data_IF_114655230453
#
_entry.id   IF_114655230453
#
_cell.length_a   1.000
_cell.length_b   1.000
_cell.length_c   1.000
_cell.angle_alpha   90.00
_cell.angle_beta   90.00
_cell.angle_gamma   90.00
#
_symmetry.space_group_name_H-M   'P 1'
#
loop_
_entity.id
_entity.type
_entity.pdbx_description
1 polymer ?
#
# COMPACT_ATOMS: atom_id res chain seq x y z
N UNK A 1 2.63 25.00 18.85
CA UNK A 1 1.75 23.76 18.84
C UNK A 1 1.73 23.57 17.44
N UNK A 2 1.42 22.21 17.47
CA UNK A 2 1.79 21.50 15.92
C UNK A 2 0.89 20.16 16.07
N UNK A 3 1.15 19.22 15.05
CA UNK A 3 0.42 17.88 14.98
C UNK A 3 1.21 16.79 15.14
N UNK A 4 0.72 15.81 15.78
CA UNK A 4 1.29 14.64 16.02
C UNK A 4 1.23 13.49 15.60
N UNK A 5 1.89 13.20 14.52
CA UNK A 5 1.66 12.08 13.90
C UNK A 5 2.11 11.00 14.64
N UNK A 6 1.46 9.44 14.56
CA UNK A 6 1.65 8.57 14.99
C UNK A 6 1.18 7.41 14.60
N UNK A 7 2.12 6.44 13.82
CA UNK A 7 1.57 5.30 12.87
C UNK A 7 1.66 3.95 13.97
N UNK A 8 0.75 3.34 13.99
CA UNK A 8 1.09 2.04 14.58
C UNK A 8 0.19 1.05 13.22
N UNK A 9 1.55 -0.48 13.99
CA UNK A 9 1.09 -1.34 12.92
C UNK A 9 0.51 -2.84 13.51
N UNK A 10 -0.32 -3.36 13.40
CA UNK A 10 -1.43 -4.59 13.37
C UNK A 10 -0.37 -5.41 12.79
N UNK A 11 0.14 -6.69 13.27
CA UNK A 11 0.34 -8.20 13.45
C UNK A 11 -1.19 -9.03 13.26
N UNK A 12 -1.26 -9.78 12.37
CA UNK A 12 -1.78 -11.10 12.68
C UNK A 12 -2.49 -10.98 13.99
N UNK A 13 -3.70 -10.00 13.74
CA UNK A 13 -4.60 -10.26 15.16
C UNK A 13 -3.88 -10.08 16.45
N UNK A 14 -3.28 -9.44 17.21
CA UNK A 14 -2.97 -9.56 18.14
C UNK A 14 -2.19 -8.26 18.50
N UNK A 15 -2.03 -7.01 19.37
CA UNK A 15 -1.53 -5.78 19.65
C UNK A 15 -1.25 -4.77 18.53
N UNK A 16 -2.19 -3.74 19.36
CA UNK A 16 -1.46 -2.42 18.08
C UNK A 16 0.30 -2.20 18.59
N UNK A 17 0.96 -1.76 17.44
CA UNK A 17 2.81 -1.87 17.81
C UNK A 17 2.90 -0.31 17.79
N UNK A 18 3.14 0.58 18.38
CA UNK A 18 3.35 1.80 17.46
C UNK A 18 4.89 1.69 16.47
N UNK A 19 5.12 1.81 15.27
CA UNK A 19 5.98 1.58 13.97
C UNK A 19 7.07 3.03 14.75
N UNK A 20 6.62 4.17 14.54
CA UNK A 20 6.99 5.37 15.05
C UNK A 20 5.97 6.74 15.12
N UNK A 21 6.60 7.68 15.60
CA UNK A 21 6.25 8.97 15.62
C UNK A 21 6.60 10.10 15.27
N UNK A 22 5.96 11.23 14.94
CA UNK A 22 6.70 12.31 14.22
C UNK A 22 5.44 13.62 14.82
N UNK A 23 6.47 14.84 15.26
CA UNK A 23 5.98 15.54 15.58
C UNK A 23 5.97 17.45 14.58
N UNK A 24 5.28 17.63 14.04
CA UNK A 24 5.14 18.89 12.79
C UNK A 24 4.77 19.77 13.47
N UNK A 25 5.74 21.36 13.78
CA UNK A 25 5.31 22.31 14.19
C UNK A 25 4.46 23.16 13.06
N UNK A 26 3.37 23.36 13.73
CA UNK A 26 2.28 24.28 12.52
C UNK A 26 2.86 25.58 11.60
N UNK A 27 4.55 26.29 12.35
CA UNK A 27 5.43 27.27 11.81
C UNK A 27 5.92 26.60 10.35
N UNK A 28 5.84 24.98 10.29
CA UNK A 28 6.23 24.24 8.89
C UNK A 28 5.36 23.74 8.10
N UNK A 29 3.99 23.85 8.26
CA UNK A 29 3.21 23.63 7.58
C UNK A 29 2.34 24.81 7.02
N UNK A 30 2.83 25.07 5.61
CA UNK A 30 2.06 26.04 4.92
C UNK A 30 -0.01 25.49 4.21
N UNK A 31 -0.67 26.48 4.78
CA UNK A 31 -1.99 25.74 4.90
C UNK A 31 -2.80 26.38 3.49
N UNK A 32 -1.83 27.13 2.77
CA UNK A 32 -2.88 27.82 1.46
C UNK A 32 -2.17 26.66 0.57
N UNK A 33 -1.09 25.95 0.18
CA UNK A 33 -0.79 25.20 -0.16
C UNK A 33 -0.96 23.72 0.03
N UNK A 34 -0.83 22.93 -1.04
CA UNK A 34 -1.20 21.21 -1.02
C UNK A 34 0.65 20.97 -0.62
N UNK A 35 0.89 21.05 0.61
CA UNK A 35 2.26 20.67 0.82
C UNK A 35 2.52 19.02 1.11
N UNK A 36 3.49 18.61 0.39
CA UNK A 36 3.75 17.30 0.19
C UNK A 36 4.78 17.54 1.77
N UNK A 37 4.65 16.84 2.57
CA UNK A 37 5.81 16.84 4.10
C UNK A 37 6.49 15.24 3.72
N UNK A 38 7.33 15.01 4.29
CA UNK A 38 8.78 13.94 4.42
C UNK A 38 8.74 13.57 5.90
N UNK A 39 8.06 12.87 6.33
CA UNK A 39 8.48 12.79 7.95
C UNK A 39 9.18 11.64 8.34
N UNK A 40 10.33 12.07 9.09
CA UNK A 40 10.94 11.14 9.83
C UNK A 40 10.00 10.41 11.00
N UNK A 41 9.57 8.98 10.97
CA UNK A 41 9.31 8.31 12.41
C UNK A 41 10.32 7.88 12.83
N UNK A 42 10.41 8.30 14.51
CA UNK A 42 11.53 7.98 15.25
C UNK A 42 10.81 6.32 15.57
N UNK A 43 11.45 5.46 15.70
CA UNK A 43 11.32 4.16 16.52
C UNK A 43 10.99 4.20 17.63
N UNK A 44 10.44 3.47 18.46
CA UNK A 44 10.13 3.56 19.95
C UNK A 44 11.46 3.24 20.23
N UNK A 45 11.79 3.55 21.49
CA UNK A 45 13.57 3.78 22.47
C UNK A 45 12.93 2.29 23.00
N UNK A 46 13.49 1.30 22.34
CA UNK A 46 13.65 -0.11 22.52
C UNK A 46 15.25 -0.75 22.55
N UNK A 47 15.93 -0.39 22.97
CA UNK A 47 17.15 -0.88 23.02
C UNK A 47 18.14 -0.49 21.86
N UNK A 48 18.89 1.00 21.80
CA UNK A 48 20.20 0.87 21.05
C UNK A 48 20.56 -0.09 19.97
N UNK A 49 20.06 0.90 19.06
CA UNK A 49 20.20 0.66 17.35
C UNK A 49 21.87 1.05 17.76
N UNK A 50 22.51 0.83 17.18
CA UNK A 50 23.88 1.79 17.38
C UNK A 50 23.76 2.32 15.62
N UNK A 51 23.91 3.38 15.43
CA UNK A 51 23.98 4.20 14.40
C UNK A 51 25.41 3.71 13.78
N UNK A 52 25.48 2.79 13.33
CA UNK A 52 26.79 2.34 12.20
C UNK A 52 27.79 3.32 11.10
N UNK A 53 28.24 3.57 11.43
CA UNK A 53 28.89 4.73 10.47
C UNK A 53 29.42 4.31 8.65
N UNK A 54 28.64 5.27 8.51
CA UNK A 54 29.35 5.62 7.07
C UNK A 54 29.75 4.58 5.99
N UNK A 55 29.00 3.53 6.01
CA UNK A 55 29.02 2.74 4.77
C UNK A 55 27.24 2.21 3.98
N UNK A 56 27.01 2.64 3.06
CA UNK A 56 26.07 2.92 2.14
C UNK A 56 25.51 1.27 2.33
N UNK A 57 24.44 1.04 3.66
CA UNK A 57 23.74 -0.03 3.38
C UNK A 57 22.80 -0.52 2.46
N UNK A 58 23.78 -1.61 1.03
CA UNK A 58 22.41 -1.51 0.63
C UNK A 58 21.67 -2.73 1.09
N UNK A 59 20.19 -2.89 0.79
CA UNK A 59 19.39 -3.88 1.34
C UNK A 59 19.57 -4.39 -0.01
N UNK A 60 19.79 -6.15 -0.13
CA UNK A 60 19.73 -6.69 -1.72
C UNK A 60 18.21 -7.91 -1.12
N UNK A 61 17.78 -7.86 -1.90
CA UNK A 61 16.80 -9.32 -2.26
C UNK A 61 17.04 -10.25 -3.40
N UNK A 62 17.40 -11.71 -3.25
CA UNK A 62 17.47 -12.82 -3.97
C UNK A 62 16.31 -13.35 -4.04
N UNK A 63 15.76 -13.13 -5.17
CA UNK A 63 14.34 -13.69 -5.63
C UNK A 63 15.13 -15.52 -6.71
N UNK A 64 13.82 -16.34 -6.08
CA UNK A 64 14.32 -17.82 -6.76
C UNK A 64 12.96 -18.04 -7.29
N UNK A 65 12.56 -19.11 -8.23
CA UNK A 65 11.41 -19.17 -8.73
C UNK A 65 10.23 -18.31 -8.20
N UNK A 66 10.31 -16.55 -7.96
CA UNK A 66 8.88 -15.77 -7.42
C UNK A 66 9.61 -15.82 -6.14
N UNK A 67 10.10 -16.61 -5.16
CA UNK A 67 9.73 -16.79 -3.43
C UNK A 67 11.49 -15.73 -3.51
N UNK A 68 11.37 -14.85 -2.26
CA UNK A 68 12.50 -14.27 -1.84
C UNK A 68 13.43 -15.50 -0.94
N UNK A 69 14.81 -16.18 -1.70
CA UNK A 69 15.21 -16.60 -1.09
C UNK A 69 16.20 -16.12 -0.08
N UNK A 70 16.47 -14.66 -0.06
CA UNK A 70 17.42 -14.16 0.72
C UNK A 70 17.44 -12.74 0.87
N UNK A 71 17.86 -11.79 2.09
CA UNK A 71 17.51 -10.66 2.32
C UNK A 71 18.85 -10.54 3.46
N UNK A 72 19.59 -9.73 2.91
CA UNK A 72 21.24 -9.20 3.63
C UNK A 72 21.96 -8.06 3.00
N UNK A 73 22.80 -7.91 3.27
CA UNK A 73 23.63 -6.55 3.60
C UNK A 73 24.82 -6.58 3.16
N UNK A 74 25.41 -6.30 2.27
CA UNK A 74 26.36 -6.08 1.44
C UNK A 74 26.89 -8.14 1.06
N UNK A 75 26.35 -8.14 -0.84
CA UNK A 75 26.26 -9.12 -1.47
C UNK A 75 27.68 -8.78 -1.73
N UNK A 76 28.34 -9.32 -1.81
CA UNK A 76 29.77 -9.26 -2.04
C UNK A 76 30.29 -11.04 -3.97
N UNK A 77 29.23 -11.61 -3.85
CA UNK A 77 29.04 -12.95 -4.96
C UNK A 77 28.26 -13.12 -5.50
N UNK A 78 27.93 -12.50 -6.90
CA UNK A 78 26.75 -12.53 -7.32
C UNK A 78 27.57 -13.53 -8.47
N UNK A 79 26.91 -14.86 -7.90
CA UNK A 79 27.09 -16.24 -8.93
C UNK A 79 27.38 -15.88 -10.65
N UNK A 80 28.12 -16.32 -11.16
CA UNK A 80 27.92 -15.79 -12.54
C UNK A 80 26.09 -16.13 -13.42
N UNK A 81 25.80 -15.05 -14.02
CA UNK A 81 24.23 -15.36 -14.64
C UNK A 81 23.43 -14.50 -13.54
N UNK A 82 23.13 -13.84 -12.52
CA UNK A 82 22.05 -13.16 -11.56
C UNK A 82 21.87 -11.49 -12.86
N UNK A 83 20.52 -11.40 -12.78
CA UNK A 83 20.18 -10.00 -13.15
C UNK A 83 19.88 -8.95 -12.22
N UNK A 84 20.33 -8.57 -11.66
CA UNK A 84 20.81 -7.66 -10.66
C UNK A 84 19.86 -5.49 -11.37
N UNK A 85 18.33 -5.40 -10.50
CA UNK A 85 18.10 -4.46 -10.51
C UNK A 85 18.46 -3.23 -9.27
N UNK A 86 19.41 -2.37 -9.87
CA UNK A 86 19.46 -1.17 -9.02
C UNK A 86 18.28 -0.26 -9.29
N UNK A 87 18.14 -0.14 -7.65
CA UNK A 87 17.27 1.54 -7.35
C UNK A 87 17.77 2.37 -7.29
N UNK A 88 17.18 3.44 -7.59
CA UNK A 88 17.75 4.98 -7.38
C UNK A 88 17.46 4.95 -6.08
N UNK A 89 18.02 6.34 -5.43
CA UNK A 89 17.75 6.90 -4.02
C UNK A 89 16.83 7.57 -3.44
N UNK A 90 15.77 7.71 -4.48
CA UNK A 90 14.34 7.71 -3.97
C UNK A 90 13.71 6.57 -4.56
N UNK A 91 13.74 5.55 -4.14
CA UNK A 91 12.82 4.66 -4.55
C UNK A 91 13.26 3.62 -3.56
N UNK A 92 12.53 2.60 -2.98
CA UNK A 92 11.97 1.60 -2.37
C UNK A 92 11.24 0.14 -2.83
N UNK A 93 11.60 -0.48 -1.71
CA UNK A 93 10.45 -1.63 -1.90
C UNK A 93 10.27 -2.01 -0.91
N UNK A 94 8.60 -1.74 -1.22
CA UNK A 94 7.64 -2.50 -0.32
C UNK A 94 6.92 -3.82 -0.53
N UNK A 95 5.90 -4.41 0.27
CA UNK A 95 5.14 -5.58 0.26
C UNK A 95 3.80 -4.41 -0.44
N UNK A 96 3.22 -5.43 -1.88
CA UNK A 96 1.95 -5.46 -2.74
C UNK A 96 0.89 -5.21 -1.72
N UNK A 97 0.19 -4.43 -1.61
CA UNK A 97 -1.19 -4.48 -0.74
C UNK A 97 -2.49 -5.06 -0.86
N UNK A 98 -2.73 -5.45 0.21
CA UNK A 98 -4.02 -6.88 -0.01
C UNK A 98 -5.36 -6.05 0.17
N UNK A 99 -5.59 -6.24 -0.51
CA UNK A 99 -7.41 -5.44 -0.51
C UNK A 99 -8.26 -6.97 0.19
N UNK A 100 -8.81 -6.17 1.58
CA UNK A 100 -8.94 -7.99 1.90
C UNK A 100 -10.81 -7.97 1.63
N UNK A 101 -11.45 -6.45 0.99
CA UNK A 101 -13.12 -6.98 0.76
C UNK A 101 -13.22 -5.78 -0.23
N UNK A 102 -13.61 -6.31 -1.31
CA UNK A 102 -14.14 -5.41 -2.66
C UNK A 102 -15.49 -5.89 -3.28
N UNK A 103 -16.09 -5.45 -3.60
CA UNK A 103 -17.37 -5.53 -4.23
C UNK A 103 -16.78 -5.23 -5.59
N UNK A 104 -16.06 -6.68 -6.70
CA UNK A 104 -16.19 -6.18 -7.72
C UNK A 104 -17.54 -5.79 -9.02
N UNK A 105 -18.49 -6.39 -9.03
CA UNK A 105 -19.93 -6.06 -9.31
C UNK A 105 -19.72 -4.31 -9.30
N UNK A 106 -19.59 -3.61 -8.66
CA UNK A 106 -20.00 -2.59 -8.25
C UNK A 106 -18.75 -1.40 -8.17
N UNK A 107 -17.51 -1.79 -9.01
CA UNK A 107 -17.03 -1.03 -9.58
C UNK A 107 -17.44 0.04 -10.08
N UNK A 108 -18.35 -0.22 -11.20
CA UNK A 108 -18.55 0.86 -12.01
C UNK A 108 -19.20 1.75 -11.78
N UNK A 109 -20.45 1.95 -10.13
CA UNK A 109 -20.61 2.93 -9.72
C UNK A 109 -20.00 3.26 -8.14
N UNK A 110 -18.66 3.35 -8.68
CA UNK A 110 -17.90 3.99 -7.86
C UNK A 110 -17.29 5.48 -7.57
N UNK A 111 -18.20 6.18 -6.73
CA UNK A 111 -18.15 7.73 -6.45
C UNK A 111 -19.53 8.25 -6.50
N UNK A 112 -20.35 6.95 -6.95
CA UNK A 112 -21.92 7.46 -7.05
C UNK A 112 -23.08 7.40 -5.45
N UNK A 113 -23.69 8.25 -5.41
CA UNK A 113 -24.72 8.20 -4.52
C UNK A 113 -23.77 8.29 -2.86
N UNK A 114 -23.00 8.93 -2.97
CA UNK A 114 -22.42 9.24 -1.24
C UNK A 114 -23.26 10.19 -0.25
N UNK A 115 -24.07 10.49 -0.64
CA UNK A 115 -24.99 11.14 0.49
C UNK A 115 -26.80 10.56 0.39
N UNK A 116 -26.50 9.26 0.25
CA UNK A 116 -27.47 8.53 0.15
C UNK A 116 -27.34 7.64 1.41
N UNK A 117 -28.83 7.08 2.40
CA UNK A 117 -28.83 6.19 3.02
C UNK A 117 -28.30 4.94 2.43
N UNK A 118 -28.00 3.75 3.34
CA UNK A 118 -27.81 2.70 2.35
C UNK A 118 -28.63 2.03 2.02
N UNK A 119 -29.96 1.47 2.73
CA UNK A 119 -31.03 1.27 1.65
C UNK A 119 -31.34 1.74 0.11
N UNK A 120 -31.34 2.84 0.31
CA UNK A 120 -31.97 3.93 -0.84
C UNK A 120 -30.52 4.21 -1.86
N UNK A 121 -28.96 3.82 -1.20
CA UNK A 121 -28.19 3.68 -2.61
C UNK A 121 -28.44 1.88 -3.07
N UNK A 122 -28.62 1.21 -2.01
CA UNK A 122 -28.38 -0.03 -2.85
C UNK A 122 -29.21 -0.75 -3.70
N UNK A 123 -30.68 0.26 -3.58
CA UNK A 123 -32.07 -0.09 -4.37
C UNK A 123 -31.73 0.59 -5.88
N UNK A 124 -31.08 1.99 -5.79
CA UNK A 124 -30.83 2.89 -6.62
C UNK A 124 -29.76 2.79 -7.17
N UNK A 125 -28.60 2.55 -6.94
CA UNK A 125 -27.37 1.76 -7.83
C UNK A 125 -27.20 0.24 -7.39
N UNK A 126 -26.82 -0.49 -6.52
CA UNK A 126 -26.17 -1.27 -6.42
C UNK A 126 -27.21 -2.73 -7.12
N UNK A 127 -28.11 -3.22 -6.35
CA UNK A 127 -29.12 -4.23 -7.23
C UNK A 127 -29.41 -3.79 -8.89
N UNK A 128 -29.34 -2.73 -9.20
CA UNK A 128 -29.98 -2.89 -10.78
C UNK A 128 -28.44 -2.44 -11.56
N UNK A 129 -27.45 -2.73 -10.84
CA UNK A 129 -25.96 -2.65 -11.77
C UNK A 129 -25.65 -4.14 -11.73
N UNK A 130 -25.80 -4.79 -10.22
CA UNK A 130 -25.35 -6.38 -10.19
C UNK A 130 -26.18 -7.17 -10.94
N UNK A 131 -27.79 -6.93 -11.41
CA UNK A 131 -28.38 -7.65 -12.37
C UNK A 131 -27.84 -7.46 -13.83
N UNK A 132 -27.04 -6.59 -14.18
CA UNK A 132 -26.43 -7.13 -15.29
C UNK A 132 -25.18 -7.40 -15.77
N UNK A 133 -24.90 -8.34 -14.58
CA UNK A 133 -23.89 -9.24 -14.70
C UNK A 133 -24.29 -10.72 -14.96
N UNK A 134 -25.61 -10.60 -15.36
CA UNK A 134 -26.32 -11.66 -15.76
C UNK A 134 -25.90 -12.23 -17.30
N UNK A 135 -25.42 -10.32 -17.92
CA UNK A 135 -24.60 -10.36 -19.70
C UNK A 135 -22.94 -10.93 -19.06
N UNK A 136 -22.94 -11.77 -19.37
CA UNK A 136 -21.05 -12.03 -19.51
C UNK A 136 -19.89 -11.28 -19.95
N UNK A 137 -21.09 -10.56 -21.47
CA UNK A 137 -19.86 -9.69 -21.73
C UNK A 137 -19.59 -7.85 -20.82
N UNK A 138 -20.76 -7.88 -20.36
CA UNK A 138 -20.78 -6.62 -19.71
C UNK A 138 -19.90 -7.05 -18.44
N UNK A 139 -20.16 -8.35 -18.10
CA UNK A 139 -19.05 -9.10 -16.65
C UNK A 139 -17.83 -8.95 -17.30
N UNK A 140 -17.08 -9.42 -18.27
CA UNK A 140 -15.96 -9.33 -18.61
C UNK A 140 -15.07 -8.20 -18.79
N UNK A 141 -16.04 -7.54 -19.21
CA UNK A 141 -15.73 -5.90 -19.50
C UNK A 141 -15.10 -5.07 -18.07
N UNK A 142 -16.40 -5.12 -17.55
CA UNK A 142 -16.37 -4.47 -16.04
C UNK A 142 -15.01 -5.15 -15.16
N UNK A 143 -14.70 -6.57 -14.97
CA UNK A 143 -13.87 -7.57 -14.32
C UNK A 143 -12.19 -7.02 -14.84
N UNK A 144 -12.23 -6.65 -16.16
CA UNK A 144 -11.02 -6.45 -17.10
C UNK A 144 -10.62 -5.05 -16.45
N UNK A 145 -11.51 -3.94 -16.12
CA UNK A 145 -11.02 -2.37 -15.31
C UNK A 145 -10.96 -2.82 -14.26
N UNK A 146 -11.47 -3.43 -13.08
CA UNK A 146 -11.08 -4.08 -11.89
C UNK A 146 -9.90 -4.06 -11.56
N UNK A 147 -9.36 -5.23 -12.71
CA UNK A 147 -7.84 -6.11 -12.22
C UNK A 147 -7.00 -5.10 -12.74
N UNK A 148 -7.40 -3.92 -13.87
CA UNK A 148 -6.12 -3.24 -14.35
C UNK A 148 -5.90 -2.12 -13.58
N UNK A 149 -7.33 -1.49 -12.15
CA UNK A 149 -7.18 -0.45 -11.59
C UNK A 149 -6.45 -1.14 -10.35
N UNK A 150 -7.06 -2.06 -10.21
CA UNK A 150 -5.94 -2.86 -8.69
C UNK A 150 -4.76 -2.97 -9.18
N UNK A 151 -4.51 -3.33 -10.29
CA UNK A 151 -2.74 -3.10 -10.43
C UNK A 151 -1.76 -1.85 -10.56
N UNK A 152 -3.07 -0.62 -10.82
CA UNK A 152 -2.35 0.86 -11.12
C UNK A 152 -2.56 1.10 -9.44
N UNK A 153 -2.87 0.65 -8.67
CA UNK A 153 -3.14 0.41 -7.28
C UNK A 153 -2.08 -0.11 -6.30
N UNK A 154 -1.31 -0.68 -6.57
CA UNK A 154 0.06 -1.52 -6.41
C UNK A 154 -1.30 -2.42 -5.64
N UNK A 155 -2.21 -3.34 -5.53
CA UNK A 155 -2.85 -3.83 -5.18
C UNK A 155 -2.81 -5.62 -5.51
N UNK A 156 -1.48 -6.43 -4.97
CA UNK A 156 -1.66 -7.66 -5.58
C UNK A 156 -2.26 -8.60 -5.02
N UNK A 157 -2.88 -8.58 -4.22
CA UNK A 157 -4.48 -9.59 -3.68
C UNK A 157 -5.13 -9.02 -3.58
N UNK A 158 -6.75 -9.35 -3.62
CA UNK A 158 -8.25 -8.99 -3.58
C UNK A 158 -9.03 -10.06 -3.36
N UNK A 159 -9.92 -9.98 -2.56
CA UNK A 159 -11.15 -11.08 -2.26
C UNK A 159 -11.96 -10.36 -2.44
N UNK A 160 -12.59 -11.00 -3.83
CA UNK A 160 -13.67 -10.89 -4.41
C UNK A 160 -15.23 -11.52 -3.90
N UNK A 161 -15.97 -10.70 -3.69
CA UNK A 161 -17.77 -11.04 -4.05
C UNK A 161 -17.79 -10.85 -4.74
#
# INVERSE_FOLDING_TARGET
MGLRIRVYGCERMRKERLIGESIVSFATIDLELETNLWLPLEPRNTSSVKMLSNSEQVLIFIFSFFVIAEIGENYTNCKDNVEVIQLNKQQFIMPGFIDTHIHAPQFAQNGLGLDMELLDWLNTYTFPLESKFADKDFASKIYKNVIGKSKFYENTTFFIE
#
